data_IF_979044147902
#
_entry.id   IF_979044147902
#
_cell.length_a   1.000
_cell.length_b   1.000
_cell.length_c   1.000
_cell.angle_alpha   90.00
_cell.angle_beta   90.00
_cell.angle_gamma   90.00
#
_symmetry.space_group_name_H-M   'P 1'
#
loop_
_entity.id
_entity.type
_entity.pdbx_description
1 polymer ?
#
# COMPACT_ATOMS: atom_id res chain seq x y z
N UNK A 1 59.02 11.17 -0.90
CA UNK A 1 58.04 10.57 0.33
C UNK A 1 56.80 11.61 -0.09
N UNK A 2 55.94 11.31 -0.80
CA UNK A 2 54.49 10.94 -0.45
C UNK A 2 53.52 11.67 0.77
N UNK A 3 52.90 12.76 -0.29
CA UNK A 3 51.45 12.47 -0.47
C UNK A 3 51.22 12.20 1.21
N UNK A 4 50.31 12.75 1.63
CA UNK A 4 49.02 12.88 2.50
C UNK A 4 48.40 14.44 2.11
N UNK A 5 47.41 13.89 1.43
CA UNK A 5 45.83 14.44 2.16
C UNK A 5 45.54 15.61 2.10
N UNK A 6 43.84 16.45 1.93
CA UNK A 6 42.63 15.98 1.65
C UNK A 6 41.84 16.20 0.39
N UNK A 7 41.47 14.67 0.32
CA UNK A 7 40.69 14.68 -1.02
C UNK A 7 39.19 15.48 -0.40
N UNK A 8 38.81 17.09 -1.52
CA UNK A 8 37.82 17.60 -1.07
C UNK A 8 36.51 17.26 -2.13
N UNK A 9 36.34 15.74 -1.42
CA UNK A 9 34.76 15.32 -1.63
C UNK A 9 33.63 15.98 -1.44
N UNK A 10 33.23 16.48 -2.64
CA UNK A 10 32.31 17.97 -2.85
C UNK A 10 30.95 16.90 -2.31
N UNK A 11 30.37 17.38 -1.18
CA UNK A 11 29.41 16.77 -0.26
C UNK A 11 28.27 17.19 -0.87
N UNK A 12 27.78 16.32 -2.17
CA UNK A 12 26.68 16.64 -3.20
C UNK A 12 25.12 17.11 -2.16
N UNK A 13 24.52 18.07 -2.14
CA UNK A 13 23.42 18.29 -1.30
C UNK A 13 22.23 17.44 -1.96
N UNK A 14 21.96 16.77 -1.11
CA UNK A 14 20.72 15.79 -1.80
C UNK A 14 19.81 17.19 -2.37
N UNK A 15 19.80 17.35 -3.70
CA UNK A 15 18.83 18.09 -4.21
C UNK A 15 17.45 18.16 -3.95
N UNK A 16 16.71 18.97 -3.66
CA UNK A 16 15.04 18.50 -3.80
C UNK A 16 14.46 17.40 -4.49
N UNK A 17 13.92 15.80 -4.10
CA UNK A 17 13.63 15.22 -4.57
C UNK A 17 12.74 15.66 -5.51
N UNK A 18 12.78 16.31 -6.78
CA UNK A 18 11.75 15.95 -7.82
C UNK A 18 11.62 14.55 -8.29
N UNK A 19 10.40 14.00 -7.18
CA UNK A 19 10.53 12.40 -8.04
C UNK A 19 8.72 12.62 -7.14
N UNK A 20 8.45 12.75 -8.72
CA UNK A 20 6.62 11.88 -8.85
C UNK A 20 6.91 10.67 -9.06
N UNK A 21 6.99 9.98 -7.64
CA UNK A 21 7.03 8.64 -7.79
C UNK A 21 5.29 8.10 -7.63
N UNK A 22 4.89 8.30 -9.34
CA UNK A 22 3.59 7.18 -9.56
C UNK A 22 4.49 5.53 -8.67
N UNK A 23 3.64 5.42 -7.11
CA UNK A 23 4.05 4.39 -6.69
C UNK A 23 2.68 3.55 -7.42
N UNK A 24 3.46 2.16 -8.26
CA UNK A 24 2.23 1.76 -9.15
C UNK A 24 1.63 1.31 -8.28
N UNK A 25 0.24 1.51 -7.98
CA UNK A 25 -0.53 1.12 -7.10
C UNK A 25 -1.38 0.13 -8.11
N UNK A 26 -1.62 -0.92 -7.37
CA UNK A 26 -2.42 -1.87 -8.03
C UNK A 26 -3.37 -1.81 -7.74
N UNK A 27 -4.37 -1.76 -8.13
CA UNK A 27 -6.37 -1.80 -7.50
C UNK A 27 -6.86 -3.37 -7.67
N UNK A 28 -7.52 -3.64 -6.39
CA UNK A 28 -8.01 -5.23 -6.42
C UNK A 28 -9.58 -4.81 -6.42
N UNK A 29 -9.91 -5.54 -7.32
CA UNK A 29 -11.82 -5.59 -7.08
C UNK A 29 -12.67 -7.47 -7.63
N UNK A 30 -13.27 -7.87 -7.32
CA UNK A 30 -14.17 -8.80 -7.61
C UNK A 30 -14.47 -8.29 -9.03
N UNK A 31 -14.64 -9.61 -9.85
CA UNK A 31 -15.33 -9.87 -11.06
C UNK A 31 -16.21 -8.56 -11.67
N UNK A 32 -17.31 -8.58 -10.42
CA UNK A 32 -18.37 -7.37 -11.07
C UNK A 32 -18.21 -5.73 -10.28
N UNK A 33 -16.93 -6.12 -10.00
CA UNK A 33 -16.58 -4.79 -8.85
C UNK A 33 -17.56 -4.40 -7.38
N UNK A 34 -17.35 -3.52 -6.69
CA UNK A 34 -17.43 -3.45 -5.32
C UNK A 34 -18.45 -3.03 -5.27
N UNK A 35 -20.21 -2.52 -6.02
CA UNK A 35 -21.40 -2.21 -5.57
C UNK A 35 -22.20 -3.60 -5.32
N UNK A 36 -21.79 -4.68 -5.51
CA UNK A 36 -23.05 -6.05 -5.50
C UNK A 36 -21.97 -7.36 -4.96
N UNK A 37 -20.59 -6.75 -4.85
CA UNK A 37 -20.13 -7.93 -4.39
C UNK A 37 -20.60 -8.22 -2.75
N UNK A 38 -21.17 -9.32 -2.63
CA UNK A 38 -21.67 -9.37 -0.95
C UNK A 38 -20.91 -9.97 0.04
N UNK A 39 -19.69 -10.71 -0.68
CA UNK A 39 -18.35 -10.94 1.02
C UNK A 39 -17.65 -10.27 1.04
N UNK A 40 -17.85 -8.53 0.93
CA UNK A 40 -17.22 -7.41 1.12
C UNK A 40 -16.39 -7.48 2.74
N UNK A 41 -18.08 -7.62 3.45
CA UNK A 41 -17.46 -7.61 4.77
C UNK A 41 -16.29 -8.85 5.34
N UNK A 42 -16.34 -9.68 4.95
CA UNK A 42 -15.72 -11.22 5.02
C UNK A 42 -14.16 -10.70 4.23
N UNK A 43 -13.72 -9.55 3.35
CA UNK A 43 -12.66 -9.36 2.81
C UNK A 43 -12.52 -8.37 3.82
N UNK A 44 -12.84 -7.53 3.98
CA UNK A 44 -12.77 -6.50 4.93
C UNK A 44 -11.47 -7.30 6.41
N UNK A 45 -12.81 -7.98 7.12
CA UNK A 45 -12.34 -8.43 8.03
C UNK A 45 -11.10 -9.49 7.68
N UNK A 46 -11.10 -10.14 6.75
CA UNK A 46 -9.52 -10.69 6.18
C UNK A 46 -8.36 -10.06 5.93
N UNK A 47 -8.66 -9.19 5.33
CA UNK A 47 -7.43 -7.65 5.29
C UNK A 47 -6.62 -7.82 6.30
N UNK A 48 -8.14 -6.92 7.26
CA UNK A 48 -7.49 -6.08 8.62
C UNK A 48 -6.89 -7.65 9.76
N UNK A 49 -7.30 -8.75 9.65
CA UNK A 49 -6.31 -9.58 10.28
C UNK A 49 -5.26 -9.64 10.50
N UNK A 50 -4.31 -9.62 11.21
CA UNK A 50 -3.38 -9.83 11.15
C UNK A 50 -2.52 -8.40 11.49
N UNK A 51 -3.44 -7.03 10.72
CA UNK A 51 -2.67 -6.15 10.92
C UNK A 51 -2.99 -5.07 11.91
N UNK A 52 -2.21 -4.17 12.33
CA UNK A 52 -2.04 -3.85 14.14
C UNK A 52 -0.75 -3.25 14.11
N UNK A 53 -0.99 -2.23 14.52
CA UNK A 53 -0.35 -0.92 15.25
C UNK A 53 0.61 -1.50 16.65
N UNK A 54 0.04 -2.56 17.51
CA UNK A 54 0.05 -3.07 18.53
C UNK A 54 1.58 -4.15 18.30
N UNK A 55 1.90 -4.43 17.49
CA UNK A 55 2.82 -5.54 17.02
C UNK A 55 4.05 -4.85 16.88
N UNK A 56 4.05 -3.60 16.20
CA UNK A 56 4.74 -2.54 15.57
C UNK A 56 5.20 -2.84 14.09
N UNK A 57 4.16 -3.57 13.03
CA UNK A 57 4.79 -4.28 12.19
C UNK A 57 3.81 -3.27 10.61
N UNK A 58 2.90 -2.63 11.29
CA UNK A 58 2.15 -1.71 10.79
C UNK A 58 1.97 -0.78 11.03
N UNK A 59 1.97 0.51 10.64
CA UNK A 59 1.33 1.77 10.59
C UNK A 59 -0.06 2.27 10.45
N UNK A 60 -1.16 2.78 10.51
CA UNK A 60 -2.04 3.00 10.47
C UNK A 60 -2.48 4.28 10.04
N UNK A 61 -3.13 4.90 8.90
CA UNK A 61 -3.26 6.18 8.33
C UNK A 61 -5.11 6.42 8.01
N UNK A 62 -5.92 6.64 9.16
CA UNK A 62 -7.37 7.10 8.88
C UNK A 62 -7.66 8.35 8.49
N UNK A 63 -8.33 8.42 7.21
CA UNK A 63 -8.99 9.17 7.02
C UNK A 63 -10.77 8.94 6.50
N UNK A 64 -11.18 10.18 6.47
CA UNK A 64 -12.86 9.62 6.64
C UNK A 64 -13.72 8.56 5.27
N UNK A 65 -12.75 8.58 4.11
CA UNK A 65 -13.11 7.89 3.30
C UNK A 65 -12.34 6.72 2.55
N UNK A 66 -10.88 6.75 4.18
CA UNK A 66 -9.84 6.23 3.47
C UNK A 66 -8.81 5.20 4.50
N UNK A 67 -8.81 4.06 4.53
CA UNK A 67 -7.91 3.72 5.60
C UNK A 67 -6.41 3.34 4.84
N UNK A 68 -5.37 3.90 5.44
CA UNK A 68 -3.66 3.67 4.53
C UNK A 68 -2.90 2.17 5.74
N UNK A 69 -2.78 0.97 5.47
CA UNK A 69 -2.09 0.41 6.53
C UNK A 69 -0.40 0.08 5.75
N UNK A 70 0.13 1.17 6.30
CA UNK A 70 2.05 0.85 5.89
C UNK A 70 3.04 -0.36 6.73
N UNK A 71 2.88 -1.30 5.64
CA UNK A 71 4.25 -2.25 6.72
C UNK A 71 5.18 -1.51 6.84
N UNK A 72 5.63 -1.26 8.32
CA UNK A 72 7.42 -0.77 8.72
C UNK A 72 8.61 -1.06 7.43
N UNK A 73 8.77 -2.59 7.66
CA UNK A 73 9.57 -3.06 7.53
C UNK A 73 10.47 -2.50 5.72
N UNK A 74 9.22 -2.08 4.62
CA UNK A 74 9.66 -1.22 3.55
C UNK A 74 8.56 -0.06 2.61
N UNK A 75 7.94 0.04 3.92
CA UNK A 75 7.24 1.15 3.32
C UNK A 75 6.16 0.46 1.93
N UNK A 76 5.66 -0.60 2.20
CA UNK A 76 4.49 -1.10 1.22
C UNK A 76 3.08 -0.64 2.35
N UNK A 77 2.28 -0.69 1.05
CA UNK A 77 0.90 -0.18 1.47
C UNK A 77 -0.22 -1.00 1.44
N UNK A 78 -1.16 -1.03 2.29
CA UNK A 78 -2.58 -1.68 1.36
C UNK A 78 -3.32 -0.23 1.89
N UNK A 79 -4.05 0.11 0.56
CA UNK A 79 -4.91 1.02 0.88
C UNK A 79 -6.80 0.68 0.65
N UNK A 80 -7.22 1.22 1.68
CA UNK A 80 -9.08 0.41 1.45
C UNK A 80 -9.75 2.17 1.10
N UNK A 81 -10.45 2.45 0.30
CA UNK A 81 -10.94 3.54 0.10
C UNK A 81 -12.79 2.69 0.53
N UNK A 82 -13.65 3.64 1.14
CA UNK A 82 -14.93 3.57 1.43
C UNK A 82 -16.00 4.57 1.10
N UNK A 83 -17.37 3.85 0.81
CA UNK A 83 -18.15 4.39 0.13
C UNK A 83 -19.39 4.04 1.18
N UNK A 84 -20.19 4.73 2.19
CA UNK A 84 -21.10 4.52 2.89
C UNK A 84 -20.65 2.99 3.76
N UNK A 85 -19.69 3.20 4.25
CA UNK A 85 -19.23 1.60 5.01
C UNK A 85 -19.05 0.70 4.41
N UNK A 86 -19.07 0.76 2.93
CA UNK A 86 -18.40 -0.04 2.33
C UNK A 86 -17.13 -0.16 1.28
N UNK A 87 -16.36 -0.93 1.55
CA UNK A 87 -15.80 -1.07 0.44
C UNK A 87 -15.95 -0.78 -1.17
N UNK A 88 -14.98 0.63 -1.42
CA UNK A 88 -15.56 1.10 -2.39
C UNK A 88 -14.09 0.80 -3.71
N UNK A 89 -13.11 0.87 -3.08
CA UNK A 89 -11.96 0.51 -3.68
C UNK A 89 -10.91 0.00 -2.48
N UNK A 90 -9.79 -0.61 -3.56
CA UNK A 90 -8.87 -1.56 -2.11
C UNK A 90 -7.65 -1.74 -3.15
N UNK A 91 -6.34 -1.15 -2.28
CA UNK A 91 -5.00 -1.31 -3.30
C UNK A 91 -3.76 -1.10 -2.77
N UNK A 92 -2.75 -1.92 -3.54
CA UNK A 92 -1.59 -2.06 -2.88
C UNK A 92 -0.74 -1.97 -3.98
N UNK A 93 0.22 -1.29 -3.08
CA UNK A 93 2.04 -1.01 -3.99
C UNK A 93 3.07 -1.92 -3.61
N UNK A 94 3.08 -2.90 -3.77
CA UNK A 94 3.81 -3.90 -3.47
C UNK A 94 4.17 -4.77 -2.61
N UNK A 95 5.52 -4.87 -2.15
CA UNK A 95 6.46 -5.22 -1.10
C UNK A 95 5.26 -6.56 -0.09
N UNK A 96 6.13 -6.52 1.21
CA UNK A 96 5.34 -6.93 2.15
C UNK A 96 3.55 -6.98 2.56
N UNK A 97 3.65 -5.45 2.25
CA UNK A 97 2.01 -5.57 2.12
C UNK A 97 0.70 -6.37 1.08
N UNK A 98 2.00 -6.70 -0.16
CA UNK A 98 0.68 -7.08 -1.26
C UNK A 98 1.06 -8.55 -1.06
N UNK A 99 1.95 -9.32 -0.10
CA UNK A 99 2.27 -10.57 0.33
C UNK A 99 1.34 -11.34 1.02
N UNK A 100 0.84 -10.03 2.23
CA UNK A 100 -0.30 -9.89 3.58
C UNK A 100 -1.65 -9.91 2.41
N UNK A 101 -1.91 -9.07 1.72
CA UNK A 101 -2.77 -9.23 1.03
C UNK A 101 -3.66 -9.91 0.01
N UNK A 102 -2.46 -10.86 -0.51
CA UNK A 102 -2.80 -11.82 -1.24
C UNK A 102 -3.15 -12.94 -0.72
N UNK A 103 -2.42 -13.14 0.28
CA UNK A 103 -2.87 -14.45 1.72
C UNK A 103 -4.17 -14.14 2.19
N UNK A 104 -4.28 -13.19 2.95
CA UNK A 104 -5.19 -12.70 3.56
C UNK A 104 -6.54 -13.18 2.24
N UNK A 105 -6.61 -12.67 1.27
CA UNK A 105 -7.72 -12.83 0.09
C UNK A 105 -7.68 -13.56 -0.83
N UNK A 106 -7.02 -14.50 -1.11
CA UNK A 106 -6.89 -15.70 -1.81
C UNK A 106 -8.33 -16.63 -1.87
N UNK A 107 -9.22 -16.70 -0.88
CA UNK A 107 -10.45 -17.20 -1.07
C UNK A 107 -11.63 -16.15 -1.75
N UNK A 108 -11.14 -14.74 -2.32
CA UNK A 108 -12.63 -14.23 -2.21
C UNK A 108 -12.42 -13.93 -3.88
N UNK A 109 -11.49 -14.09 -4.76
CA UNK A 109 -11.32 -14.04 -6.45
C UNK A 109 -11.19 -12.80 -6.70
N UNK A 110 -10.48 -12.43 -6.10
CA UNK A 110 -10.03 -10.72 -6.37
C UNK A 110 -9.08 -10.74 -7.54
N UNK A 111 -9.10 -9.65 -8.66
CA UNK A 111 -8.53 -9.34 -9.63
C UNK A 111 -7.44 -8.10 -9.47
N UNK A 112 -6.31 -8.32 -10.03
CA UNK A 112 -5.61 -6.86 -10.38
C UNK A 112 -6.80 -6.10 -11.53
N UNK A 113 -6.88 -4.97 -11.26
CA UNK A 113 -7.86 -3.87 -12.10
C UNK A 113 -6.86 -2.79 -12.87
N UNK A 114 -6.15 -2.94 -13.77
CA UNK A 114 -6.00 -1.64 -14.66
C UNK A 114 -6.19 -0.49 -14.01
N UNK A 115 -5.33 0.38 -14.07
CA UNK A 115 -5.32 2.01 -13.43
C UNK A 115 -6.88 2.35 -14.00
N UNK A 116 -7.85 2.83 -13.33
CA UNK A 116 -8.77 4.03 -14.15
C UNK A 116 -7.97 5.22 -14.58
N UNK A 117 -7.74 5.34 -15.74
CA UNK A 117 -6.98 6.08 -16.57
C UNK A 117 -8.17 7.49 -16.72
N UNK A 118 -7.96 8.16 -16.16
CA UNK A 118 -8.18 9.71 -16.14
C UNK A 118 -8.61 10.69 -16.97
#
# INVERSE_FOLDING_TARGET
MSIDDNDRTTRATPGPRDGGVDEDWTSWAPAGGWDDYADEPAVLDAVLDGVSEAAGLWHNMSFPSLSVWEWCADGSAIAIAYRDDRIAGLQTNGGGALEHFLAATAAFGLIARAPAGD
#
